data_IF_706805073062
#
_entry.id   IF_706805073062
#
_cell.length_a   1.000
_cell.length_b   1.000
_cell.length_c   1.000
_cell.angle_alpha   90.00
_cell.angle_beta   90.00
_cell.angle_gamma   90.00
#
_symmetry.space_group_name_H-M   'P 1'
#
loop_
_entity.id
_entity.type
_entity.pdbx_description
1 polymer ?
#
# COMPACT_ATOMS: atom_id res chain seq x y z
N UNK A 1 -25.32 33.85 -11.50
CA UNK A 1 -24.42 33.07 -12.58
C UNK A 1 -24.45 33.58 -13.66
N UNK A 2 -25.26 33.28 -14.42
CA UNK A 2 -25.31 33.29 -16.15
C UNK A 2 -26.29 34.71 -16.14
N UNK A 3 -26.71 35.36 -15.39
CA UNK A 3 -27.39 36.85 -15.13
C UNK A 3 -26.13 37.78 -14.53
N UNK A 4 -25.55 37.48 -13.90
CA UNK A 4 -24.05 38.07 -13.53
C UNK A 4 -23.27 38.52 -14.36
N UNK A 5 -22.81 37.37 -14.99
CA UNK A 5 -21.82 37.39 -16.18
C UNK A 5 -22.50 37.61 -17.97
N UNK A 6 -24.15 38.10 -17.76
CA UNK A 6 -24.57 38.56 -18.49
C UNK A 6 -24.36 37.67 -20.03
N UNK A 7 -24.64 36.39 -19.50
CA UNK A 7 -24.34 35.35 -20.83
C UNK A 7 -25.96 34.56 -20.55
N UNK A 8 -26.05 33.27 -21.64
CA UNK A 8 -27.44 32.46 -21.68
C UNK A 8 -26.26 31.52 -19.80
N UNK A 9 -27.22 30.62 -20.00
CA UNK A 9 -26.84 29.48 -19.36
C UNK A 9 -26.43 28.44 -20.09
N UNK A 10 -26.49 28.21 -20.87
CA UNK A 10 -25.55 27.56 -22.08
C UNK A 10 -24.18 27.90 -22.36
N UNK A 11 -24.17 29.34 -22.33
CA UNK A 11 -22.55 29.65 -22.28
C UNK A 11 -21.75 29.49 -21.26
N UNK A 12 -22.68 29.68 -19.84
CA UNK A 12 -22.05 29.50 -18.71
C UNK A 12 -21.70 27.95 -18.72
N UNK A 13 -22.37 26.67 -19.16
CA UNK A 13 -21.97 25.52 -19.11
C UNK A 13 -20.83 25.31 -19.98
N UNK A 14 -20.75 25.85 -21.20
CA UNK A 14 -19.71 25.81 -22.33
C UNK A 14 -18.55 26.04 -21.25
N UNK A 15 -18.49 26.97 -20.78
CA UNK A 15 -17.07 27.68 -20.14
C UNK A 15 -17.01 26.92 -18.82
N UNK A 16 -17.61 26.88 -18.63
CA UNK A 16 -17.42 25.43 -17.49
C UNK A 16 -16.81 23.87 -17.71
N UNK A 17 -17.23 23.16 -18.95
CA UNK A 17 -17.12 22.31 -19.59
C UNK A 17 -15.50 22.38 -20.45
N UNK A 18 -15.10 23.98 -20.37
CA UNK A 18 -13.64 23.78 -21.20
C UNK A 18 -14.05 23.62 -22.75
N UNK A 19 -14.90 24.32 -23.21
CA UNK A 19 -15.13 24.62 -24.69
C UNK A 19 -14.45 25.68 -25.25
N UNK A 20 -13.58 24.83 -26.19
CA UNK A 20 -12.77 26.17 -27.26
C UNK A 20 -13.02 26.95 -27.33
N UNK A 21 -14.37 27.27 -27.84
CA UNK A 21 -15.38 27.84 -29.46
C UNK A 21 -15.65 28.80 -28.23
N UNK A 22 -15.86 29.61 -27.06
CA UNK A 22 -15.95 30.63 -26.54
C UNK A 22 -15.31 31.42 -26.03
N UNK A 23 -15.38 32.71 -26.79
CA UNK A 23 -14.28 34.13 -26.72
C UNK A 23 -13.99 34.30 -25.82
N UNK A 24 -13.00 34.49 -25.65
CA UNK A 24 -12.24 35.12 -24.40
C UNK A 24 -12.57 35.82 -23.20
N UNK A 25 -13.39 37.20 -24.11
CA UNK A 25 -13.97 38.19 -23.43
C UNK A 25 -15.34 37.73 -22.72
N UNK A 26 -15.43 36.60 -23.11
CA UNK A 26 -16.77 36.05 -22.46
C UNK A 26 -16.72 34.80 -21.43
N UNK A 27 -15.40 34.10 -21.62
CA UNK A 27 -14.84 32.92 -20.28
C UNK A 27 -14.63 34.04 -19.47
N UNK A 28 -13.78 35.18 -19.60
CA UNK A 28 -13.54 35.72 -18.40
C UNK A 28 -13.97 36.61 -17.66
N UNK A 29 -15.29 36.87 -18.37
CA UNK A 29 -16.42 37.09 -17.41
C UNK A 29 -17.58 36.52 -16.82
N UNK A 30 -17.23 35.14 -17.18
CA UNK A 30 -17.78 33.87 -16.92
C UNK A 30 -17.36 33.65 -15.39
N UNK A 31 -15.72 33.61 -15.74
CA UNK A 31 -14.63 33.19 -14.40
C UNK A 31 -14.83 34.32 -13.15
N UNK A 32 -15.30 35.64 -14.16
CA UNK A 32 -15.42 36.63 -12.64
C UNK A 32 -16.30 36.24 -12.11
N UNK A 33 -18.16 36.29 -12.89
CA UNK A 33 -19.08 35.50 -11.78
C UNK A 33 -19.10 34.56 -10.94
N UNK A 34 -18.16 33.50 -11.66
CA UNK A 34 -18.21 32.32 -10.71
C UNK A 34 -17.13 32.67 -9.38
N UNK A 35 -15.87 33.37 -9.41
CA UNK A 35 -14.97 34.47 -8.18
C UNK A 35 -16.48 34.64 -7.63
N UNK A 36 -17.13 35.54 -8.22
CA UNK A 36 -17.65 37.07 -6.95
C UNK A 36 -18.96 35.92 -6.43
N UNK A 37 -19.36 35.14 -6.91
CA UNK A 37 -20.69 34.38 -6.28
C UNK A 37 -19.96 33.21 -5.67
N UNK A 38 -18.62 33.00 -5.08
CA UNK A 38 -17.93 31.92 -4.81
C UNK A 38 -18.65 30.09 -5.27
N UNK A 39 -19.03 30.27 -6.26
CA UNK A 39 -19.81 29.51 -6.90
C UNK A 39 -18.84 27.97 -6.68
N UNK A 40 -19.49 27.10 -6.49
CA UNK A 40 -18.73 25.63 -6.22
C UNK A 40 -19.91 24.97 -7.24
N UNK A 41 -18.83 24.29 -8.06
CA UNK A 41 -19.22 23.22 -9.63
C UNK A 41 -20.43 21.95 -8.59
N UNK A 42 -21.45 21.90 -9.04
CA UNK A 42 -22.24 21.10 -8.07
C UNK A 42 -22.00 20.07 -8.65
N UNK A 43 -21.37 18.70 -8.46
CA UNK A 43 -21.00 17.59 -9.35
C UNK A 43 -21.85 16.82 -9.40
N UNK A 44 -23.05 16.64 -8.69
CA UNK A 44 -24.00 15.99 -8.84
C UNK A 44 -25.25 16.15 -10.43
N UNK A 45 -24.98 17.59 -10.42
CA UNK A 45 -25.76 17.75 -11.61
C UNK A 45 -24.64 17.84 -13.12
N UNK A 46 -23.70 17.37 -12.70
CA UNK A 46 -22.45 16.98 -14.07
C UNK A 46 -22.83 15.42 -14.29
N UNK A 47 -22.62 14.85 -12.83
CA UNK A 47 -23.09 13.13 -13.43
C UNK A 47 -24.05 12.79 -13.59
N UNK A 48 -25.57 13.42 -13.42
CA UNK A 48 -26.38 13.58 -14.31
C UNK A 48 -26.69 13.59 -15.50
N UNK A 49 -25.09 14.68 -16.37
CA UNK A 49 -25.61 14.93 -17.70
C UNK A 49 -24.53 14.01 -18.33
N UNK A 50 -23.34 13.83 -17.70
CA UNK A 50 -21.95 12.92 -18.07
C UNK A 50 -22.32 11.34 -17.85
N UNK A 51 -22.93 11.27 -16.94
CA UNK A 51 -22.90 9.96 -16.51
C UNK A 51 -21.53 9.26 -15.76
N UNK A 52 -20.83 10.11 -15.22
CA UNK A 52 -19.57 10.36 -14.26
C UNK A 52 -19.65 11.00 -13.77
N UNK A 53 -19.14 9.96 -12.64
CA UNK A 53 -19.13 10.91 -11.33
C UNK A 53 -17.71 11.57 -11.04
N UNK A 54 -17.00 11.38 -11.48
CA UNK A 54 -14.80 11.04 -11.01
C UNK A 54 -14.52 10.72 -9.91
N UNK A 55 -15.05 9.71 -9.58
CA UNK A 55 -15.12 8.93 -7.93
C UNK A 55 -14.73 7.53 -8.11
N UNK A 56 -13.36 7.53 -7.45
CA UNK A 56 -13.16 5.66 -7.23
C UNK A 56 -13.55 5.39 -5.67
N UNK A 57 -14.49 4.28 -5.87
CA UNK A 57 -15.03 3.46 -4.22
C UNK A 57 -13.28 3.22 -4.13
N UNK A 58 -12.94 3.46 -2.55
CA UNK A 58 -11.82 2.73 -2.39
C UNK A 58 -12.54 1.55 -0.54
N UNK A 59 -12.07 0.35 -0.86
CA UNK A 59 -12.66 -0.29 0.37
C UNK A 59 -11.37 -1.01 1.02
N UNK A 60 -11.11 -0.35 2.75
CA UNK A 60 -9.77 -1.22 3.62
C UNK A 60 -9.83 -1.45 4.47
N UNK A 61 -8.99 -2.26 5.07
CA UNK A 61 -8.53 -2.50 6.53
C UNK A 61 -7.44 -2.33 6.94
N UNK A 62 -7.33 -2.24 8.14
CA UNK A 62 -6.13 -1.68 8.86
C UNK A 62 -5.77 -0.74 8.83
N UNK A 63 -6.14 0.63 8.60
CA UNK A 63 -5.62 1.72 8.20
C UNK A 63 -4.75 1.82 8.83
N UNK A 64 -4.64 1.42 10.56
CA UNK A 64 -3.48 1.68 11.78
C UNK A 64 -2.08 1.50 11.34
N UNK A 65 -2.23 0.45 10.39
CA UNK A 65 -0.51 -0.17 10.17
C UNK A 65 -0.22 0.81 8.65
N UNK A 66 1.13 0.80 8.50
CA UNK A 66 1.93 2.02 7.75
C UNK A 66 1.63 1.33 6.31
N UNK A 67 1.96 -0.06 6.14
CA UNK A 67 1.53 -0.38 4.33
C UNK A 67 -0.39 0.37 4.18
N UNK A 68 -0.87 -0.40 4.43
CA UNK A 68 -2.43 0.14 3.70
C UNK A 68 -2.64 2.03 3.90
N UNK A 69 -2.15 2.54 4.95
CA UNK A 69 -2.13 4.01 5.04
C UNK A 69 -1.21 4.57 3.72
N UNK A 70 -0.30 3.91 3.60
CA UNK A 70 0.69 4.51 2.69
C UNK A 70 0.23 4.29 1.55
N UNK A 71 -0.15 2.95 0.60
CA UNK A 71 -0.73 2.58 -0.75
C UNK A 71 -1.95 3.85 -0.42
N UNK A 72 -3.37 3.97 0.19
CA UNK A 72 -3.92 4.87 0.09
C UNK A 72 -3.65 6.37 0.03
N UNK A 73 -2.43 7.04 0.94
CA UNK A 73 -1.71 8.05 0.35
C UNK A 73 -1.22 7.97 -1.04
N UNK A 74 -0.70 7.13 -1.46
CA UNK A 74 -0.07 7.02 -3.15
C UNK A 74 -1.19 7.13 -3.79
N UNK A 75 -2.11 6.59 -3.87
CA UNK A 75 -3.59 6.14 -4.71
C UNK A 75 -4.26 7.47 -4.62
N UNK A 76 -4.41 8.32 -3.46
CA UNK A 76 -5.04 9.77 -3.42
C UNK A 76 -4.52 10.79 -4.42
N UNK A 77 -3.16 10.60 -4.30
CA UNK A 77 -1.88 11.72 -5.17
C UNK A 77 -2.05 11.21 -6.81
N UNK A 78 -2.51 10.06 -7.13
CA UNK A 78 -2.57 9.55 -8.58
C UNK A 78 -4.06 9.73 -8.71
N UNK A 79 -4.60 9.42 -8.17
CA UNK A 79 -6.43 9.63 -8.12
C UNK A 79 -6.33 11.62 -8.53
N UNK A 80 -6.16 12.12 -8.02
CA UNK A 80 -6.10 13.17 -8.35
C UNK A 80 -5.64 14.57 -9.21
N UNK A 81 -4.28 13.22 -9.52
CA UNK A 81 -3.78 14.03 -10.83
C UNK A 81 -4.41 13.01 -11.99
N UNK A 82 -4.97 12.70 -11.85
CA UNK A 82 -5.99 11.91 -13.37
C UNK A 82 -7.68 12.38 -13.42
N UNK A 83 -7.89 13.95 -11.96
CA UNK A 83 -8.71 13.92 -12.16
C UNK A 83 -10.34 13.72 -11.25
N UNK A 84 -9.94 12.16 -10.56
CA UNK A 84 -11.12 11.33 -9.49
C UNK A 84 -10.74 11.81 -8.56
N UNK A 85 -12.01 12.02 -7.63
CA UNK A 85 -11.84 11.90 -5.95
C UNK A 85 -11.50 10.41 -5.53
N UNK A 86 -11.49 10.27 -4.04
CA UNK A 86 -11.64 9.02 -3.85
C UNK A 86 -12.92 9.22 -2.39
N UNK A 87 -13.55 8.03 -2.45
CA UNK A 87 -14.56 7.68 -1.47
C UNK A 87 -14.21 6.58 -0.87
N UNK A 88 -14.03 6.43 0.38
CA UNK A 88 -13.62 6.06 1.29
C UNK A 88 -14.74 5.09 1.75
N UNK A 89 -14.65 3.19 1.99
CA UNK A 89 -15.30 2.48 2.93
C UNK A 89 -14.43 1.84 4.01
N UNK A 90 -14.32 1.86 5.54
CA UNK A 90 -13.45 1.00 6.14
C UNK A 90 -14.57 -0.24 5.84
N UNK A 91 -13.50 -1.66 5.97
CA UNK A 91 -14.14 -2.66 7.23
C UNK A 91 -13.87 -3.14 8.65
N UNK A 92 -14.48 -2.84 9.50
CA UNK A 92 -14.46 -3.17 11.02
C UNK A 92 -13.93 -4.70 11.42
N UNK A 93 -14.30 -5.52 10.31
CA UNK A 93 -14.33 -7.01 10.50
C UNK A 93 -13.80 -7.32 9.04
N UNK A 94 -13.27 -8.38 8.61
CA UNK A 94 -13.28 -8.86 7.60
C UNK A 94 -13.81 -10.53 7.67
N UNK A 95 -15.08 -10.27 7.24
CA UNK A 95 -16.52 -10.82 6.82
C UNK A 95 -16.67 -10.33 5.30
N UNK A 96 -17.56 -11.49 5.01
CA UNK A 96 -18.30 -11.68 3.31
C UNK A 96 -19.65 -10.47 3.98
N UNK A 97 -20.28 -9.83 5.09
CA UNK A 97 -20.78 -9.28 5.45
C UNK A 97 -20.85 -7.79 5.20
N UNK A 98 -19.16 -7.48 5.91
CA UNK A 98 -18.34 -6.20 6.03
C UNK A 98 -18.28 -5.83 4.59
N UNK A 99 -17.52 -6.99 4.25
CA UNK A 99 -17.42 -6.32 2.56
C UNK A 99 -18.37 -6.13 1.91
N UNK A 100 -19.09 -6.91 1.73
CA UNK A 100 -20.69 -6.25 1.06
C UNK A 100 -21.59 -4.98 1.03
N UNK A 101 -21.26 -4.84 2.70
CA UNK A 101 -21.65 -3.45 3.33
C UNK A 101 -20.97 -2.28 2.34
N UNK A 102 -19.46 -2.45 2.83
CA UNK A 102 -18.87 -1.80 2.22
C UNK A 102 -18.65 -1.29 0.20
N UNK A 103 -18.87 -2.53 -0.33
CA UNK A 103 -18.97 -2.17 -1.62
C UNK A 103 -20.10 -1.24 -1.89
N UNK A 104 -21.55 -1.79 -1.15
CA UNK A 104 -22.82 -1.31 -1.50
C UNK A 104 -23.10 0.34 -1.38
N UNK A 105 -22.08 0.47 -0.13
CA UNK A 105 -21.83 2.01 0.63
C UNK A 105 -21.12 2.81 -0.40
N UNK A 106 -20.08 2.23 -0.90
CA UNK A 106 -19.24 3.20 -2.34
C UNK A 106 -20.38 3.18 -3.74
N UNK A 107 -20.89 2.01 -3.76
CA UNK A 107 -21.54 2.00 -5.16
C UNK A 107 -23.00 3.25 -4.71
N UNK A 108 -23.58 3.34 -3.81
CA UNK A 108 -24.48 3.99 -3.35
C UNK A 108 -23.93 5.63 -3.93
N UNK A 109 -22.81 6.00 -3.82
CA UNK A 109 -22.08 7.35 -4.05
C UNK A 109 -21.75 7.19 -5.71
N UNK A 110 -21.96 6.27 -6.70
CA UNK A 110 -21.85 6.37 -8.18
C UNK A 110 -20.72 6.34 -8.63
N UNK A 111 -19.75 5.55 -7.46
CA UNK A 111 -18.51 5.29 -8.15
C UNK A 111 -18.35 4.24 -9.56
N UNK A 112 -17.07 4.82 -10.03
CA UNK A 112 -16.89 4.89 -11.12
C UNK A 112 -16.68 3.22 -11.69
N UNK A 113 -15.16 3.02 -10.38
CA UNK A 113 -14.45 1.56 -9.93
C UNK A 113 -14.15 1.45 -8.76
N UNK A 114 -13.65 0.15 -8.62
CA UNK A 114 -13.52 -0.14 -6.85
C UNK A 114 -12.15 -0.35 -6.78
N UNK A 115 -11.49 0.06 -5.91
CA UNK A 115 -10.16 -0.68 -5.39
C UNK A 115 -10.25 -0.92 -4.07
N UNK A 116 -9.57 -2.41 -3.61
CA UNK A 116 -10.20 -3.15 -2.70
C UNK A 116 -8.41 -3.26 -2.22
N UNK A 117 -8.30 -2.84 -1.15
CA UNK A 117 -6.98 -2.92 -0.59
C UNK A 117 -7.41 -4.05 1.11
N UNK A 118 -6.82 -5.10 0.34
CA UNK A 118 -7.22 -6.41 1.51
C UNK A 118 -6.12 -7.02 1.50
N UNK A 119 -5.18 -7.13 2.79
CA UNK A 119 -4.07 -7.74 2.35
C UNK A 119 -4.28 -9.13 3.16
N UNK A 120 -5.54 -10.09 3.69
CA UNK A 120 -5.85 -10.91 4.06
C UNK A 120 -6.16 -12.22 2.92
N UNK A 121 -6.09 -13.24 2.93
CA UNK A 121 -6.09 -14.19 2.40
C UNK A 121 -7.66 -14.63 2.47
N UNK A 122 -8.21 -14.55 3.75
CA UNK A 122 -9.62 -14.82 3.26
C UNK A 122 -10.45 -13.61 2.87
N UNK A 123 -10.47 -12.43 2.55
CA UNK A 123 -11.16 -11.39 2.31
C UNK A 123 -10.56 -11.75 0.54
N UNK A 124 -9.43 -11.80 -0.04
CA UNK A 124 -8.98 -12.00 -1.42
C UNK A 124 -10.36 -13.00 -1.54
N UNK A 125 -10.51 -14.09 -0.99
CA UNK A 125 -11.38 -15.11 -1.21
C UNK A 125 -12.84 -14.70 -1.82
N UNK A 126 -13.30 -13.91 -0.87
CA UNK A 126 -14.24 -13.00 -0.70
C UNK A 126 -14.74 -11.73 -1.68
N UNK A 127 -13.54 -11.50 -1.85
CA UNK A 127 -13.78 -10.07 -2.84
C UNK A 127 -13.37 -10.82 -4.29
N UNK A 128 -13.13 -11.87 -4.50
CA UNK A 128 -13.58 -12.95 -6.00
C UNK A 128 -15.12 -13.50 -5.95
N UNK A 129 -15.52 -13.70 -4.82
CA UNK A 129 -16.78 -13.87 -4.63
C UNK A 129 -17.96 -13.21 -5.19
N UNK A 130 -17.22 -11.96 -4.55
CA UNK A 130 -18.31 -10.62 -5.35
C UNK A 130 -18.55 -10.20 -6.87
N UNK A 131 -19.76 -9.94 -7.05
CA UNK A 131 -20.16 -9.69 -8.15
C UNK A 131 -20.56 -8.09 -7.95
N UNK A 132 -19.76 -6.69 -9.00
CA UNK A 132 -19.20 -5.57 -8.84
C UNK A 132 -19.85 -5.28 -10.14
N UNK A 133 -20.59 -4.58 -10.14
CA UNK A 133 -20.87 -4.24 -11.42
C UNK A 133 -20.01 -3.24 -11.89
N UNK A 134 -19.16 -2.25 -11.30
CA UNK A 134 -18.05 -1.73 -11.69
C UNK A 134 -16.86 -2.18 -12.14
N UNK A 135 -15.77 -1.74 -12.28
CA UNK A 135 -14.48 -2.47 -12.53
C UNK A 135 -13.56 -2.12 -11.18
N UNK A 136 -13.18 -3.06 -11.11
CA UNK A 136 -12.79 -3.12 -9.84
C UNK A 136 -10.95 -3.95 -9.96
N UNK A 137 -10.61 -2.69 -9.40
CA UNK A 137 -9.00 -3.49 -8.78
C UNK A 137 -8.55 -4.03 -7.28
N UNK A 138 -7.80 -5.12 -7.59
CA UNK A 138 -7.64 -5.89 -5.89
C UNK A 138 -5.71 -5.17 -5.70
N UNK A 139 -5.41 -5.13 -4.43
CA UNK A 139 -4.16 -4.53 -4.31
C UNK A 139 -3.41 -5.39 -2.89
N UNK A 140 -2.52 -5.78 -3.37
CA UNK A 140 -1.70 -6.83 -2.39
C UNK A 140 -2.22 -8.16 -2.60
N UNK A 141 -3.20 -8.45 -3.60
CA UNK A 141 -3.32 -9.88 -3.70
C UNK A 141 -2.75 -11.03 -4.43
N UNK A 142 -3.30 -12.37 -4.85
CA UNK A 142 -2.51 -13.19 -5.03
C UNK A 142 -2.18 -12.55 -6.44
N UNK A 143 -0.74 -12.17 -6.79
CA UNK A 143 -0.47 -11.78 -8.10
C UNK A 143 -0.71 -12.83 -8.99
N UNK A 144 -0.72 -14.27 -8.88
CA UNK A 144 -0.86 -15.51 -10.17
C UNK A 144 -2.35 -15.97 -10.21
N UNK A 145 -3.23 -14.65 -9.76
CA UNK A 145 -4.19 -15.40 -9.89
C UNK A 145 -5.45 -14.68 -10.38
N UNK A 146 -4.84 -13.20 -10.65
CA UNK A 146 -5.75 -12.74 -11.72
C UNK A 146 -4.91 -11.33 -12.04
N UNK A 147 -5.24 -10.99 -13.26
CA UNK A 147 -5.02 -10.01 -14.66
C UNK A 147 -5.70 -7.98 -13.39
N UNK A 148 -6.22 -8.44 -12.49
CA UNK A 148 -6.63 -7.37 -11.79
C UNK A 148 -6.24 -6.29 -10.69
N UNK A 149 -4.80 -7.13 -10.44
CA UNK A 149 -3.75 -7.46 -9.12
C UNK A 149 -2.59 -5.84 -9.59
N UNK A 150 -2.89 -5.15 -8.39
CA UNK A 150 -1.46 -4.14 -8.59
C UNK A 150 -0.55 -4.60 -7.14
N UNK A 151 0.59 -4.88 -6.70
CA UNK A 151 1.01 -4.59 -5.41
C UNK A 151 2.58 -4.67 -5.47
N UNK A 152 3.73 -4.35 -4.66
CA UNK A 152 4.64 -4.75 -4.17
C UNK A 152 5.09 -6.28 -4.51
N UNK A 153 6.54 -6.48 -5.09
CA UNK A 153 7.07 -7.92 -4.93
C UNK A 153 7.72 -8.13 -3.56
N UNK A 154 6.65 -8.66 -3.07
CA UNK A 154 7.08 -8.92 -1.30
C UNK A 154 8.13 -9.79 -1.32
N UNK A 155 7.79 -11.02 -2.56
CA UNK A 155 8.89 -12.15 -2.68
C UNK A 155 10.54 -11.59 -2.94
N UNK A 156 10.29 -11.35 -3.70
CA UNK A 156 11.63 -10.20 -3.93
C UNK A 156 11.81 -9.38 -2.96
N UNK A 157 11.50 -8.54 -2.08
CA UNK A 157 12.17 -7.74 -0.96
C UNK A 157 12.59 -8.42 0.44
N UNK A 158 12.05 -9.64 0.34
CA UNK A 158 12.25 -10.63 1.48
C UNK A 158 13.70 -11.44 1.19
N UNK A 159 13.41 -11.62 -0.26
CA UNK A 159 15.14 -12.08 -0.61
C UNK A 159 16.16 -11.09 -0.80
N UNK A 160 16.20 -9.88 -0.91
CA UNK A 160 17.30 -8.77 -0.75
C UNK A 160 17.39 -7.89 0.47
N UNK A 161 16.05 -8.74 1.23
CA UNK A 161 17.18 -8.65 2.80
C UNK A 161 17.43 -9.68 3.57
N UNK A 162 17.51 -10.36 3.22
CA UNK A 162 17.91 -12.26 3.70
C UNK A 162 19.45 -12.64 2.97
N UNK A 163 19.38 -11.86 1.11
CA UNK A 163 20.68 -12.09 0.91
C UNK A 163 21.10 -11.58 1.33
N UNK A 164 21.39 -10.16 1.69
CA UNK A 164 22.19 -8.76 1.79
C UNK A 164 22.67 -9.37 3.47
N UNK A 165 22.23 -10.19 4.16
CA UNK A 165 22.66 -10.27 5.97
C UNK A 165 23.76 -11.84 5.35
N UNK A 166 23.14 -12.80 4.14
CA UNK A 166 23.81 -13.93 4.03
C UNK A 166 25.19 -13.55 3.40
N UNK A 167 25.20 -12.61 1.98
CA UNK A 167 26.41 -12.27 1.58
C UNK A 167 27.60 -11.14 2.75
N UNK A 168 26.88 -10.95 3.86
CA UNK A 168 27.53 -10.37 4.84
C UNK A 168 28.48 -11.38 5.62
N UNK A 169 27.98 -12.24 5.40
CA UNK A 169 28.85 -13.70 5.81
C UNK A 169 28.20 -14.64 6.84
N UNK A 170 26.59 -14.34 7.54
CA UNK A 170 25.65 -15.20 8.60
C UNK A 170 25.60 -16.51 7.30
N UNK A 171 25.75 -16.96 7.99
CA UNK A 171 25.05 -18.67 8.03
C UNK A 171 23.93 -19.08 8.80
N UNK A 172 23.31 -17.96 8.89
CA UNK A 172 21.99 -17.96 9.77
C UNK A 172 21.26 -17.23 9.62
N UNK A 173 19.81 -17.01 9.16
CA UNK A 173 19.24 -15.29 9.38
C UNK A 173 17.87 -16.20 10.21
N UNK A 174 17.09 -15.99 11.02
CA UNK A 174 16.20 -15.56 12.28
C UNK A 174 15.18 -14.81 10.86
N UNK A 175 14.07 -14.97 10.78
CA UNK A 175 12.86 -14.34 10.75
C UNK A 175 11.79 -14.06 11.75
N UNK A 176 11.32 -12.72 11.75
CA UNK A 176 10.46 -12.49 13.01
C UNK A 176 9.17 -11.62 11.90
N UNK A 177 8.20 -12.70 11.48
CA UNK A 177 7.12 -12.69 10.90
C UNK A 177 6.41 -11.83 11.13
N UNK A 178 5.15 -11.42 10.17
CA UNK A 178 3.96 -10.49 10.81
C UNK A 178 2.95 -11.58 10.97
N UNK A 179 1.63 -11.45 10.70
CA UNK A 179 0.55 -12.21 11.04
C UNK A 179 0.60 -13.17 9.77
N UNK A 180 0.11 -14.44 9.44
CA UNK A 180 0.29 -15.46 9.06
C UNK A 180 -0.75 -15.36 8.21
N UNK A 181 -1.65 -15.00 8.67
CA UNK A 181 -3.22 -14.72 7.57
C UNK A 181 -3.01 -13.36 6.85
N UNK A 182 -1.82 -13.10 6.48
CA UNK A 182 -2.00 -11.82 5.55
C UNK A 182 -0.89 -12.02 4.75
N UNK A 183 -1.17 -11.67 3.64
CA UNK A 183 -0.40 -12.35 2.04
C UNK A 183 1.23 -12.29 2.18
N UNK A 184 1.29 -10.14 2.01
CA UNK A 184 2.73 -10.11 2.56
C UNK A 184 3.54 -10.53 3.44
N UNK A 185 2.64 -11.13 4.57
CA UNK A 185 3.51 -11.56 5.48
C UNK A 185 4.03 -13.08 5.19
N UNK A 186 2.91 -13.80 4.13
CA UNK A 186 3.18 -15.10 3.95
C UNK A 186 4.52 -14.92 2.87
N UNK A 187 3.96 -13.83 2.10
CA UNK A 187 5.36 -13.70 0.63
C UNK A 187 6.58 -13.21 1.13
N UNK A 188 6.72 -12.87 2.41
CA UNK A 188 7.72 -12.07 3.00
C UNK A 188 9.13 -13.65 3.38
N UNK A 189 7.90 -14.26 4.22
CA UNK A 189 8.30 -15.68 4.64
C UNK A 189 8.85 -16.37 3.74
N UNK A 190 8.37 -16.34 2.29
CA UNK A 190 8.39 -17.52 1.25
C UNK A 190 9.96 -16.63 0.53
N UNK A 191 10.14 -15.92 0.50
CA UNK A 191 11.09 -14.89 0.05
C UNK A 191 12.67 -14.90 0.87
N UNK A 192 11.92 -15.17 2.13
CA UNK A 192 13.40 -15.60 3.07
C UNK A 192 13.51 -17.17 2.82
N UNK A 193 12.51 -18.20 2.91
CA UNK A 193 12.82 -19.50 2.75
C UNK A 193 13.78 -19.61 1.91
N UNK A 194 12.99 -19.23 0.65
CA UNK A 194 14.04 -18.89 -0.51
C UNK A 194 15.39 -18.77 -0.90
N UNK A 195 15.76 -17.56 -0.11
CA UNK A 195 16.93 -17.15 -0.59
C UNK A 195 18.10 -18.36 0.63
N UNK A 196 17.67 -18.56 1.69
CA UNK A 196 18.16 -19.42 2.40
C UNK A 196 18.45 -20.83 2.02
N UNK A 197 17.76 -21.58 1.09
CA UNK A 197 17.70 -22.26 0.13
C UNK A 197 18.96 -22.64 -0.64
N UNK A 198 18.77 -21.21 -1.51
CA UNK A 198 19.38 -20.94 -2.45
C UNK A 198 20.99 -20.73 -2.08
N UNK A 199 21.28 -20.41 -0.81
CA UNK A 199 22.65 -20.39 -0.41
C UNK A 199 22.79 -21.39 0.41
N UNK A 200 22.22 -22.79 -0.13
CA UNK A 200 22.16 -24.01 0.96
C UNK A 200 22.04 -24.22 2.39
N UNK A 201 21.50 -22.32 3.35
CA UNK A 201 21.36 -22.97 4.31
C UNK A 201 20.20 -23.31 4.92
N UNK A 202 20.43 -24.05 5.92
CA UNK A 202 19.24 -24.60 7.02
C UNK A 202 18.22 -23.71 7.28
N UNK A 203 16.97 -23.41 6.96
CA UNK A 203 15.67 -23.09 7.50
C UNK A 203 15.48 -23.20 8.93
N UNK A 204 15.58 -22.06 9.44
CA UNK A 204 15.68 -22.26 11.27
C UNK A 204 14.21 -22.45 11.23
N UNK A 205 13.56 -23.50 12.31
CA UNK A 205 12.41 -24.06 12.66
C UNK A 205 11.43 -22.82 13.25
N UNK A 206 12.39 -21.81 14.43
CA UNK A 206 11.71 -20.66 15.19
C UNK A 206 11.37 -20.07 14.28
N UNK A 207 9.67 -19.97 14.70
CA UNK A 207 9.52 -18.06 14.22
C UNK A 207 8.55 -17.75 15.32
N UNK A 208 8.72 -16.54 15.31
CA UNK A 208 7.60 -16.25 16.53
C UNK A 208 6.85 -14.96 15.83
N UNK A 209 5.38 -15.21 15.55
CA UNK A 209 4.28 -14.40 14.70
C UNK A 209 4.83 -12.76 15.52
N UNK A 210 4.48 -11.96 14.66
CA UNK A 210 4.49 -10.32 15.24
C UNK A 210 3.01 -10.06 14.81
N UNK A 211 2.03 -8.89 15.28
CA UNK A 211 0.88 -8.41 14.99
C UNK A 211 1.40 -6.94 13.99
N UNK A 212 2.32 -6.57 13.43
CA UNK A 212 2.93 -5.34 13.08
C UNK A 212 3.25 -4.63 13.76
N UNK A 213 3.11 -4.48 15.46
CA UNK A 213 3.60 -3.82 16.28
C UNK A 213 4.68 -4.00 17.09
N UNK A 214 5.15 -2.41 17.58
CA UNK A 214 6.72 -2.13 17.90
C UNK A 214 6.32 -3.50 19.26
N UNK A 215 4.99 -3.31 19.77
CA UNK A 215 5.11 -4.07 20.87
C UNK A 215 5.31 -6.00 20.65
N UNK A 216 4.77 -6.37 19.91
CA UNK A 216 4.82 -7.74 18.89
C UNK A 216 6.50 -8.13 18.74
N UNK A 217 6.75 -7.00 18.01
CA UNK A 217 8.69 -7.05 17.46
C UNK A 217 9.53 -7.29 19.32
N UNK A 218 8.82 -6.69 19.97
CA UNK A 218 9.59 -6.42 21.67
C UNK A 218 9.23 -7.87 22.29
N UNK A 219 8.23 -8.32 22.15
CA UNK A 219 7.84 -9.82 22.48
C UNK A 219 8.44 -10.88 22.33
N UNK A 220 8.69 -10.70 20.81
CA UNK A 220 9.04 -11.91 20.18
C UNK A 220 10.74 -11.80 19.50
N UNK A 221 10.82 -11.12 20.06
CA UNK A 221 12.56 -10.63 19.96
C UNK A 221 13.03 -10.94 21.82
N UNK A 222 12.13 -10.95 22.60
CA UNK A 222 12.56 -12.04 24.13
C UNK A 222 12.36 -13.37 23.98
N UNK A 223 11.29 -13.72 23.50
CA UNK A 223 11.01 -14.73 23.39
C UNK A 223 12.21 -15.72 22.32
N UNK A 224 12.58 -15.56 20.89
CA UNK A 224 13.70 -15.49 20.44
C UNK A 224 15.10 -15.73 21.11
N UNK A 225 15.50 -14.79 22.02
CA UNK A 225 16.42 -14.60 22.64
C UNK A 225 16.56 -15.97 23.88
N UNK A 226 15.35 -16.38 24.33
CA UNK A 226 15.54 -17.16 25.29
C UNK A 226 15.51 -18.51 24.96
N UNK A 227 15.11 -18.31 23.74
CA UNK A 227 15.59 -19.88 22.67
C UNK A 227 16.99 -20.09 21.93
N UNK A 228 17.52 -18.78 21.52
CA UNK A 228 18.59 -18.72 20.68
C UNK A 228 19.83 -17.37 20.43
N UNK A 229 20.11 -17.80 19.90
CA UNK A 229 21.25 -16.28 20.03
C UNK A 229 21.94 -16.46 18.72
N UNK A 230 20.94 -15.31 17.88
CA UNK A 230 20.62 -15.32 16.03
C UNK A 230 22.00 -14.59 16.07
N UNK A 231 22.82 -14.55 14.95
CA UNK A 231 23.61 -13.20 14.30
C UNK A 231 22.96 -12.42 13.66
N UNK A 232 21.73 -12.68 12.92
CA UNK A 232 21.23 -12.28 12.22
C UNK A 232 20.08 -12.25 12.17
N UNK A 233 18.67 -11.18 11.68
CA UNK A 233 17.46 -11.24 12.07
C UNK A 233 16.67 -10.73 10.82
N UNK A 234 15.97 -10.58 10.18
CA UNK A 234 14.87 -10.36 9.26
C UNK A 234 13.84 -10.02 10.05
N UNK A 235 13.22 -8.72 10.44
CA UNK A 235 11.96 -8.24 10.87
C UNK A 235 11.45 -7.93 9.63
N UNK A 236 9.87 -8.72 9.82
CA UNK A 236 9.26 -8.48 8.26
C UNK A 236 8.77 -6.75 8.40
N UNK A 237 8.57 -6.13 9.27
CA UNK A 237 8.88 -4.51 8.85
C UNK A 237 9.37 -3.96 9.87
N UNK A 238 9.31 -2.35 9.87
CA UNK A 238 10.14 -1.89 10.37
C UNK A 238 9.82 -1.06 12.28
N UNK A 239 8.84 -1.39 12.49
CA UNK A 239 7.97 -1.30 13.47
C UNK A 239 8.61 -2.44 14.62
N UNK A 240 8.15 -3.95 14.19
CA UNK A 240 8.61 -5.09 14.44
C UNK A 240 10.43 -4.85 14.84
N UNK A 241 10.81 -4.25 13.77
CA UNK A 241 12.10 -4.71 13.96
C UNK A 241 12.61 -3.28 15.11
N UNK A 242 11.91 -2.32 15.03
CA UNK A 242 12.31 -0.72 16.57
C UNK A 242 12.05 -1.73 17.99
N UNK A 243 10.85 -2.58 17.72
CA UNK A 243 10.61 -3.80 19.47
C UNK A 243 11.48 -4.28 19.45
N UNK A 244 11.83 -5.23 18.26
CA UNK A 244 13.57 -6.37 18.38
C UNK A 244 14.64 -5.40 18.70
N UNK A 245 14.87 -4.15 18.59
CA UNK A 245 16.47 -3.18 18.79
C UNK A 245 16.30 -3.04 20.23
N UNK A 246 14.79 -3.17 20.80
CA UNK A 246 14.63 -2.84 22.21
C UNK A 246 14.84 -3.75 23.10
N UNK A 247 14.61 -4.43 22.42
CA UNK A 247 14.56 -6.75 23.30
C UNK A 247 16.30 -6.36 23.26
N UNK A 248 16.89 -6.67 22.11
CA UNK A 248 18.14 -6.59 22.00
C UNK A 248 19.01 -5.90 22.81
N UNK A 249 18.90 -4.42 23.00
CA UNK A 249 19.39 -3.87 24.06
C UNK A 249 19.42 -4.34 25.42
N UNK A 250 18.25 -4.36 25.59
CA UNK A 250 17.88 -4.54 27.36
C UNK A 250 18.76 -6.09 27.50
N UNK A 251 18.65 -7.03 26.70
CA UNK A 251 19.59 -8.23 26.71
C UNK A 251 21.21 -8.06 26.37
N UNK A 252 21.71 -6.80 26.86
CA UNK A 252 22.88 -6.05 26.39
C UNK A 252 23.65 -6.61 25.25
N UNK A 253 22.69 -6.78 24.30
CA UNK A 253 23.54 -7.19 22.71
C UNK A 253 23.24 -6.05 21.62
N UNK A 254 24.56 -6.04 21.07
CA UNK A 254 24.60 -4.63 20.80
C UNK A 254 24.64 -5.00 18.82
N UNK A 255 24.07 -3.91 18.25
CA UNK A 255 23.24 -3.74 16.72
C UNK A 255 24.48 -3.42 16.07
N UNK A 256 25.29 -3.51 15.09
CA UNK A 256 25.20 -4.38 14.40
C UNK A 256 26.08 -5.43 15.01
N UNK A 257 27.08 -5.19 15.89
CA UNK A 257 28.31 -6.19 16.19
C UNK A 257 27.90 -7.31 17.36
N UNK A 258 26.78 -7.27 17.53
CA UNK A 258 26.50 -8.91 18.30
C UNK A 258 25.28 -9.50 17.53
N UNK A 259 24.32 -8.48 16.91
CA UNK A 259 23.50 -9.24 15.88
C UNK A 259 23.04 -8.25 14.69
N UNK A 260 22.98 -8.56 13.42
CA UNK A 260 22.51 -7.63 12.95
C UNK A 260 21.29 -7.52 12.53
N UNK A 261 20.41 -6.95 12.13
CA UNK A 261 19.14 -6.37 11.93
C UNK A 261 18.95 -5.85 10.77
N UNK A 262 17.61 -6.23 9.67
CA UNK A 262 16.69 -5.73 8.75
C UNK A 262 15.52 -5.65 8.86
N UNK A 263 15.14 -4.73 8.45
CA UNK A 263 13.28 -4.00 8.01
C UNK A 263 12.81 -5.10 7.05
N UNK A 264 11.67 -3.92 7.03
CA UNK A 264 10.53 -3.78 5.81
C UNK A 264 10.12 -2.61 5.98
N UNK A 265 10.06 -2.12 5.14
CA UNK A 265 9.23 -0.82 4.54
C UNK A 265 9.24 1.00 4.45
N UNK A 266 10.80 0.58 5.04
CA UNK A 266 11.72 2.43 5.02
C UNK A 266 10.76 3.19 5.64
N UNK A 267 10.15 2.95 6.59
CA UNK A 267 9.65 3.94 7.30
C UNK A 267 10.21 4.92 7.92
N UNK A 268 9.90 6.31 7.54
CA UNK A 268 10.16 7.35 7.84
C UNK A 268 11.19 7.61 9.38
N UNK A 269 11.24 7.29 10.26
CA UNK A 269 11.72 7.20 11.50
C UNK A 269 12.94 6.07 11.72
N UNK A 270 13.10 5.03 10.15
CA UNK A 270 14.00 4.00 10.44
C UNK A 270 15.75 4.72 9.93
N UNK A 271 15.39 5.83 9.71
CA UNK A 271 17.02 6.58 9.31
C UNK A 271 17.29 6.95 10.82
N UNK A 272 16.76 7.33 11.86
CA UNK A 272 16.91 7.52 13.09
C UNK A 272 16.77 6.69 14.35
N UNK A 273 16.42 5.16 14.25
CA UNK A 273 16.24 4.05 15.14
C UNK A 273 17.78 4.44 15.59
N UNK A 274 18.23 3.80 16.68
CA UNK A 274 19.69 3.66 17.07
C UNK A 274 20.33 2.04 17.17
N UNK A 275 21.18 1.36 16.10
CA UNK A 275 21.15 2.14 15.24
C UNK A 275 20.33 2.42 13.93
N UNK A 276 20.67 3.04 12.74
CA UNK A 276 19.41 3.66 11.48
C UNK A 276 19.60 2.25 10.96
N UNK A 277 18.14 2.35 11.09
CA UNK A 277 18.01 0.87 10.55
C UNK A 277 17.97 0.23 9.05
N UNK A 278 18.98 -0.73 8.52
CA UNK A 278 18.89 -1.41 7.11
C UNK A 278 17.59 -1.82 7.26
N UNK A 279 17.06 -1.53 5.96
CA UNK A 279 15.37 -1.89 5.34
C UNK A 279 15.13 -2.06 4.25
N UNK A 280 14.39 -2.62 3.86
CA UNK A 280 13.46 -2.80 1.97
C UNK A 280 12.42 -1.79 1.85
N UNK A 281 12.80 -1.20 0.71
CA UNK A 281 12.10 -0.02 0.75
C UNK A 281 10.67 -0.36 -0.12
N UNK A 282 9.71 -0.14 0.11
CA UNK A 282 8.19 -0.25 -0.55
C UNK A 282 7.68 1.83 -1.15
N UNK A 283 7.78 1.34 -2.81
CA UNK A 283 7.27 2.66 -3.26
C UNK A 283 5.98 2.74 -3.44
N UNK A 284 5.16 3.17 -2.16
CA UNK A 284 3.67 3.50 -2.13
C UNK A 284 2.97 3.98 -3.62
N UNK A 285 4.10 5.10 -3.33
CA UNK A 285 3.78 6.35 -4.77
C UNK A 285 3.89 5.69 -6.18
N UNK A 286 4.56 4.76 -6.51
CA UNK A 286 4.35 3.88 -7.72
C UNK A 286 3.15 3.07 -7.77
N UNK A 287 3.14 2.57 -6.69
CA UNK A 287 2.08 1.44 -6.65
C UNK A 287 1.01 1.97 -6.62
N UNK A 288 0.59 3.66 -5.94
CA UNK A 288 -0.35 4.10 -6.09
C UNK A 288 -0.93 4.98 -7.89
N UNK A 289 0.20 5.10 -8.75
CA UNK A 289 0.07 5.44 -9.68
C UNK A 289 0.09 3.70 -10.57
N UNK A 290 -0.11 2.68 -9.90
CA UNK A 290 -0.23 2.13 -11.32
C UNK A 290 -1.48 1.06 -11.24
N UNK A 291 -1.75 1.76 -9.76
CA UNK A 291 -3.16 1.35 -9.14
C UNK A 291 -4.61 2.00 -10.50
N UNK A 292 -4.16 3.52 -10.48
CA UNK A 292 -4.81 4.16 -11.17
C UNK A 292 -4.52 4.06 -12.28
N UNK A 293 -3.51 3.36 -12.82
CA UNK A 293 -3.22 2.93 -14.11
C UNK A 293 -4.33 2.14 -14.81
N UNK A 294 -4.44 1.06 -13.73
CA UNK A 294 -4.77 -0.40 -13.92
C UNK A 294 -6.56 0.34 -13.84
N UNK A 295 -6.67 1.21 -13.26
CA UNK A 295 -8.28 1.57 -13.31
C UNK A 295 -8.73 2.02 -14.62
N UNK A 296 -8.02 2.84 -14.64
CA UNK A 296 -8.21 4.01 -16.12
C UNK A 296 -8.05 2.65 -16.91
N UNK A 297 -7.80 1.99 -17.51
CA UNK A 297 -7.71 0.97 -18.86
C UNK A 297 -8.93 0.16 -18.66
N UNK A 298 -9.31 0.08 -17.04
CA UNK A 298 -10.40 -1.02 -17.18
C UNK A 298 -11.54 0.08 -16.93
N UNK A 299 -11.71 0.96 -16.59
CA UNK A 299 -12.59 2.29 -17.45
C UNK A 299 -12.71 2.64 -18.79
N UNK A 300 -11.70 2.01 -19.43
CA UNK A 300 -11.42 1.94 -20.94
C UNK A 300 -11.91 0.93 -21.59
N UNK A 301 -12.37 -0.30 -20.82
CA UNK A 301 -12.84 -1.44 -21.16
C UNK A 301 -11.58 -2.41 -21.69
N UNK A 302 -10.70 -2.18 -21.21
CA UNK A 302 -9.56 -3.36 -20.84
C UNK A 302 -9.59 -4.21 -20.60
N UNK A 303 -10.40 -5.93 -20.47
CA UNK A 303 -10.54 -6.50 -19.72
C UNK A 303 -9.45 -7.48 -19.28
N UNK A 304 -8.53 -7.52 -20.01
CA UNK A 304 -7.08 -7.96 -19.31
C UNK A 304 -5.68 -7.04 -18.99
N UNK A 305 -6.37 -5.89 -18.95
CA UNK A 305 -4.94 -4.97 -18.18
C UNK A 305 -4.49 -5.30 -17.16
N UNK A 306 -3.17 -5.38 -17.03
CA UNK A 306 -2.06 -5.66 -16.16
C UNK A 306 -1.28 -4.77 -15.76
N UNK A 307 -0.45 -4.41 -14.82
CA UNK A 307 0.52 -3.87 -14.23
C UNK A 307 1.98 -4.60 -13.32
N UNK A 308 2.74 -4.28 -13.91
CA UNK A 308 4.09 -4.79 -13.27
C UNK A 308 4.28 -5.13 -11.83
N UNK A 309 4.55 -5.79 -11.25
CA UNK A 309 4.64 -5.38 -9.86
C UNK A 309 5.86 -4.29 -9.75
N UNK A 310 5.56 -3.92 -8.75
CA UNK A 310 6.21 -2.03 -7.68
C UNK A 310 7.42 -3.31 -7.38
N UNK A 311 9.14 -2.93 -7.79
CA UNK A 311 10.03 -3.53 -7.59
C UNK A 311 10.83 -2.69 -6.06
N UNK A 312 10.66 -3.29 -4.88
CA UNK A 312 11.46 -3.02 -3.50
C UNK A 312 12.33 -2.61 -3.81
N UNK A 313 13.38 -2.16 -2.77
CA UNK A 313 14.74 -1.75 -3.21
C UNK A 313 15.10 -1.73 -1.51
N UNK A 314 16.85 -2.23 -1.16
CA UNK A 314 17.35 -2.54 -0.44
C UNK A 314 17.97 -1.36 0.07
N UNK A 315 18.38 -0.46 1.41
CA UNK A 315 18.30 0.64 2.29
C UNK A 315 19.39 0.27 3.23
N UNK A 316 20.78 0.34 2.81
CA UNK A 316 21.54 -0.28 3.59
C UNK A 316 22.19 1.11 4.71
N UNK A 317 21.79 0.57 6.10
CA UNK A 317 22.18 1.65 6.67
C UNK A 317 22.94 0.96 8.11
N UNK A 318 22.99 1.39 9.07
CA UNK A 318 24.34 0.87 10.07
C UNK A 318 23.70 -0.49 11.19
N UNK A 319 22.62 -0.72 11.01
CA UNK A 319 22.26 -2.37 11.47
C UNK A 319 22.74 -3.75 11.05
N UNK A 320 23.41 -3.56 10.25
CA UNK A 320 24.33 -4.85 9.54
C UNK A 320 25.32 -4.62 9.51
N UNK A 321 26.04 -5.91 10.02
CA UNK A 321 27.78 -6.11 9.62
C UNK A 321 28.11 -7.35 9.80
N UNK A 322 29.46 -7.66 9.32
CA UNK A 322 29.50 -9.49 8.95
C UNK A 322 29.39 -9.42 10.26
N UNK A 323 29.45 -11.09 10.22
CA UNK A 323 29.20 -11.32 12.38
C UNK A 323 30.78 -12.00 12.50
N UNK A 324 30.25 -11.04 14.21
CA UNK A 324 31.82 -11.65 14.77
C UNK A 324 32.00 -12.27 14.78
N UNK A 325 33.65 -13.04 14.93
CA UNK A 325 33.95 -14.41 14.83
C UNK A 325 33.86 -15.23 16.13
#
# INVERSE_FOLDING_TARGET
MASVAGVSHQTVSRVLNGFSKVRPETRDRVLAAIEELGYRRNTAARTLVTRRSGSIGVITADMNHYGPASIMLGLESASRAAGYSLSLAGLPEISATSLRQAVDQVLDQAVEAVVIIVAHEAALALAHSLHIEVPFVLVEGDLSATPLTAGVDQIAGARLATNHLLDLGHHSVLHLPGPLDWLEATARREGWRMALQEHGCRVPALMVEGDWTSRSGYGAGRAMLAESRPTAVFAANDQMALGLLRALHEAGLRVPEDVSVVGFDDVPESGYFTPPLTTVRQDFRELGRRIMALVLRRLAGELNASVPLVEPRLIVRSSTAAPSN
#
